data_IF_465379460386
#
_entry.id   IF_465379460386
#
_cell.length_a   1.000
_cell.length_b   1.000
_cell.length_c   1.000
_cell.angle_alpha   90.00
_cell.angle_beta   90.00
_cell.angle_gamma   90.00
#
_symmetry.space_group_name_H-M   'P 1'
#
loop_
_entity.id
_entity.type
_entity.pdbx_description
1 polymer ?
#
# COMPACT_ATOMS: atom_id res chain seq x y z
N UNK A 1 22.47 44.77 -28.19
CA UNK A 1 21.33 44.13 -28.05
C UNK A 1 21.04 42.82 -28.80
N UNK A 2 22.03 42.55 -29.07
CA UNK A 2 21.97 40.89 -29.89
C UNK A 2 22.48 39.47 -28.92
N UNK A 3 22.99 39.79 -27.78
CA UNK A 3 24.00 39.08 -26.97
C UNK A 3 22.59 38.76 -25.96
N UNK A 4 21.63 38.61 -25.26
CA UNK A 4 21.02 38.80 -24.81
C UNK A 4 19.53 37.73 -24.86
N UNK A 5 19.30 37.41 -25.92
CA UNK A 5 18.37 36.80 -26.98
C UNK A 5 18.59 35.15 -26.56
N UNK A 6 19.87 34.67 -26.72
CA UNK A 6 20.38 33.56 -26.68
C UNK A 6 19.79 32.50 -25.38
N UNK A 7 20.62 33.20 -24.34
CA UNK A 7 19.95 32.31 -22.80
C UNK A 7 18.08 31.84 -22.52
N UNK A 8 18.14 33.72 -23.07
CA UNK A 8 16.57 33.48 -22.85
C UNK A 8 15.80 32.36 -23.65
N UNK A 9 16.48 32.22 -24.77
CA UNK A 9 15.26 31.07 -25.35
C UNK A 9 16.02 29.84 -25.07
N UNK A 10 17.03 29.62 -24.61
CA UNK A 10 17.33 27.85 -23.63
C UNK A 10 16.57 28.15 -22.62
N UNK A 11 16.31 28.43 -22.09
CA UNK A 11 15.58 28.82 -20.82
C UNK A 11 14.13 28.27 -20.73
N UNK A 12 13.42 28.75 -21.86
CA UNK A 12 12.15 28.48 -22.49
C UNK A 12 12.14 27.64 -23.02
N UNK A 13 13.03 27.09 -23.82
CA UNK A 13 12.95 25.58 -24.36
C UNK A 13 12.96 24.58 -23.71
N UNK A 14 13.87 24.68 -22.29
CA UNK A 14 14.16 23.61 -21.42
C UNK A 14 12.80 23.62 -20.19
N UNK A 15 11.98 24.76 -20.25
CA UNK A 15 11.13 25.00 -19.67
C UNK A 15 9.59 24.11 -20.11
N UNK A 16 9.61 24.57 -21.42
CA UNK A 16 9.02 23.76 -22.30
C UNK A 16 9.41 21.91 -22.41
N UNK A 17 10.31 21.48 -22.53
CA UNK A 17 10.82 20.33 -22.78
C UNK A 17 10.21 19.77 -21.21
N UNK A 18 10.80 20.39 -19.97
CA UNK A 18 9.99 19.52 -18.25
C UNK A 18 8.75 20.14 -18.51
N UNK A 19 7.70 21.01 -18.99
CA UNK A 19 6.38 20.43 -18.71
C UNK A 19 5.44 19.89 -19.48
N UNK A 20 5.82 19.29 -21.03
CA UNK A 20 5.85 18.17 -21.79
C UNK A 20 6.05 16.62 -21.23
N UNK A 21 7.42 17.06 -20.62
CA UNK A 21 7.52 15.47 -20.07
C UNK A 21 6.73 15.38 -18.61
N UNK A 22 6.50 15.99 -17.57
CA UNK A 22 5.39 16.42 -17.08
C UNK A 22 3.72 15.84 -17.31
N UNK A 23 3.30 16.83 -18.28
CA UNK A 23 1.95 15.96 -18.81
C UNK A 23 1.88 14.66 -19.44
N UNK A 24 3.28 14.00 -20.04
CA UNK A 24 2.93 12.63 -20.48
C UNK A 24 3.64 11.34 -20.03
N UNK A 25 3.43 11.01 -19.11
CA UNK A 25 4.35 10.11 -17.40
C UNK A 25 4.35 8.61 -18.80
N UNK A 26 3.16 8.37 -19.79
CA UNK A 26 3.66 6.59 -19.96
C UNK A 26 4.40 6.74 -21.42
N UNK A 27 5.48 7.71 -21.75
CA UNK A 27 5.82 7.97 -22.67
C UNK A 27 7.19 7.23 -22.32
N UNK A 28 8.01 5.65 -23.15
CA UNK A 28 9.01 5.02 -23.11
C UNK A 28 10.40 6.29 -23.15
N UNK A 29 10.10 7.87 -23.62
CA UNK A 29 10.93 8.64 -23.76
C UNK A 29 11.53 9.40 -22.88
N UNK A 30 10.38 9.70 -21.53
CA UNK A 30 10.32 10.07 -20.31
C UNK A 30 11.60 10.47 -19.64
N UNK A 31 11.80 9.86 -19.09
CA UNK A 31 12.87 9.25 -18.23
C UNK A 31 14.80 9.99 -18.90
N UNK A 32 15.35 9.63 -19.72
CA UNK A 32 15.79 10.20 -20.60
C UNK A 32 15.92 11.89 -20.83
N UNK A 33 14.56 12.53 -21.48
CA UNK A 33 14.09 13.45 -21.36
C UNK A 33 14.15 14.10 -20.03
N UNK A 34 14.07 13.86 -19.32
CA UNK A 34 13.91 14.93 -17.88
C UNK A 34 15.83 15.17 -17.37
N UNK A 35 16.24 13.84 -17.02
CA UNK A 35 18.00 14.17 -17.21
C UNK A 35 18.18 15.24 -18.22
N UNK A 36 18.27 14.86 -19.27
CA UNK A 36 18.75 16.20 -20.31
C UNK A 36 18.23 17.38 -20.36
N UNK A 37 16.87 17.63 -19.86
CA UNK A 37 16.34 18.92 -19.70
C UNK A 37 16.92 19.61 -18.44
N UNK A 38 17.10 18.68 -17.03
CA UNK A 38 17.95 19.09 -15.61
C UNK A 38 19.38 19.77 -16.18
N UNK A 39 20.00 18.83 -16.68
CA UNK A 39 21.20 19.07 -16.96
C UNK A 39 21.34 20.51 -18.04
N UNK A 40 20.50 20.15 -18.93
CA UNK A 40 21.02 21.79 -19.73
C UNK A 40 20.02 22.99 -18.88
N UNK A 41 19.25 22.86 -18.39
CA UNK A 41 18.88 23.83 -17.23
C UNK A 41 19.98 24.65 -16.53
N UNK A 42 20.85 23.39 -16.02
CA UNK A 42 22.28 24.05 -15.05
C UNK A 42 22.65 25.00 -15.53
N UNK A 43 23.19 24.14 -16.85
CA UNK A 43 24.12 24.73 -17.68
C UNK A 43 24.32 25.86 -18.24
N UNK A 44 22.66 26.83 -18.61
CA UNK A 44 22.45 27.81 -18.81
C UNK A 44 22.26 28.84 -18.10
N UNK A 45 22.02 28.34 -16.82
CA UNK A 45 21.60 29.13 -15.56
C UNK A 45 23.28 29.36 -15.02
N UNK A 46 24.82 28.60 -15.23
CA UNK A 46 25.71 29.12 -15.20
C UNK A 46 26.19 29.97 -15.94
N UNK A 47 25.87 29.73 -17.28
CA UNK A 47 26.31 30.64 -18.49
C UNK A 47 25.44 32.18 -18.39
N UNK A 48 24.33 32.27 -17.56
CA UNK A 48 23.91 33.31 -17.44
C UNK A 48 24.58 34.28 -16.16
N UNK A 49 24.69 33.41 -15.13
CA UNK A 49 25.46 34.24 -13.67
C UNK A 49 26.85 34.53 -14.02
N UNK A 50 27.77 33.82 -15.25
CA UNK A 50 28.97 34.43 -15.79
C UNK A 50 28.89 35.62 -16.76
N UNK A 51 27.83 35.64 -18.12
CA UNK A 51 27.44 36.82 -18.41
C UNK A 51 26.91 38.24 -17.54
N UNK A 52 25.85 37.79 -16.73
CA UNK A 52 25.77 39.03 -15.80
C UNK A 52 26.61 39.41 -14.97
N UNK A 53 27.36 38.60 -14.41
CA UNK A 53 28.29 39.06 -13.49
C UNK A 53 29.39 40.01 -13.92
N UNK A 54 30.01 39.08 -15.50
CA UNK A 54 30.94 40.47 -16.13
C UNK A 54 30.22 41.84 -16.60
N UNK A 55 28.92 41.94 -17.16
CA UNK A 55 28.29 43.21 -17.03
C UNK A 55 27.77 43.47 -16.19
N UNK A 56 27.63 43.35 -14.66
CA UNK A 56 27.67 44.11 -13.62
C UNK A 56 28.90 44.56 -12.87
N UNK A 57 29.94 43.76 -13.51
CA UNK A 57 31.17 44.05 -13.20
C UNK A 57 31.67 45.56 -14.09
N UNK A 58 31.08 45.97 -14.76
CA UNK A 58 31.78 47.31 -15.66
C UNK A 58 31.34 48.53 -15.17
N UNK A 59 30.53 48.57 -13.96
CA UNK A 59 30.66 50.21 -12.82
C UNK A 59 31.84 50.10 -12.27
N UNK A 60 32.63 50.18 -12.57
CA UNK A 60 33.76 50.76 -11.94
C UNK A 60 33.84 52.32 -12.12
N UNK A 61 32.55 52.64 -11.30
CA UNK A 61 32.49 54.21 -10.65
C UNK A 61 33.53 54.27 -9.76
N UNK A 62 34.55 55.34 -10.56
CA UNK A 62 35.50 55.99 -9.46
C UNK A 62 34.77 56.65 -8.09
N UNK A 63 35.66 55.82 -7.33
CA UNK A 63 35.30 56.79 -5.81
C UNK A 63 36.06 58.34 -5.95
N UNK A 64 35.43 58.82 -6.09
CA UNK A 64 35.73 60.53 -5.72
C UNK A 64 35.91 60.07 -3.80
N UNK A 65 36.64 60.22 -3.14
CA UNK A 65 36.61 60.19 -1.35
C UNK A 65 36.37 60.93 -0.61
N UNK A 66 35.39 61.57 -0.60
CA UNK A 66 34.50 62.19 0.49
C UNK A 66 34.81 61.18 1.42
N UNK A 67 35.83 61.21 2.36
CA UNK A 67 36.41 60.54 3.30
C UNK A 67 35.32 61.15 4.41
N UNK A 68 35.07 62.41 4.34
CA UNK A 68 34.11 62.62 5.26
C UNK A 68 32.26 61.90 5.60
N UNK A 69 32.41 61.56 4.41
CA UNK A 69 30.74 61.07 4.47
C UNK A 69 30.82 59.20 4.74
N UNK A 70 32.20 58.96 4.71
CA UNK A 70 32.60 57.81 4.83
C UNK A 70 32.92 57.43 6.58
N UNK A 71 33.37 58.41 6.64
CA UNK A 71 33.89 58.76 8.64
C UNK A 71 32.12 59.50 9.22
N UNK A 72 31.57 59.59 8.53
CA UNK A 72 30.15 59.81 8.76
C UNK A 72 29.26 58.68 9.03
N UNK A 73 29.68 57.50 7.80
CA UNK A 73 28.68 56.43 7.92
C UNK A 73 29.15 55.28 8.58
N UNK A 74 30.89 55.51 8.97
CA UNK A 74 31.47 54.76 10.18
C UNK A 74 31.22 55.39 11.74
N UNK A 75 30.71 56.52 11.33
CA UNK A 75 30.71 56.76 13.00
C UNK A 75 29.55 56.60 13.28
N UNK A 76 28.29 56.53 12.53
CA UNK A 76 26.92 55.98 13.18
C UNK A 76 27.05 54.47 13.54
N UNK A 77 27.83 53.69 12.43
CA UNK A 77 28.28 52.12 12.69
C UNK A 77 28.77 52.08 13.78
N UNK A 78 29.95 53.04 14.61
CA UNK A 78 30.37 52.84 15.66
C UNK A 78 29.62 53.36 16.93
N UNK A 79 28.57 54.29 16.74
CA UNK A 79 27.96 54.15 17.64
C UNK A 79 26.67 53.39 17.91
N UNK A 80 25.96 52.49 16.61
CA UNK A 80 25.29 51.23 16.59
C UNK A 80 26.17 49.91 17.49
N UNK A 81 27.54 49.89 17.03
CA UNK A 81 28.52 48.79 17.69
C UNK A 81 28.91 49.20 18.81
N UNK A 82 28.63 50.29 19.67
CA UNK A 82 28.89 50.78 21.34
C UNK A 82 27.82 50.62 22.01
N UNK A 83 26.21 50.79 21.42
CA UNK A 83 25.46 49.98 22.43
C UNK A 83 25.47 48.56 22.82
N UNK A 84 25.68 48.61 23.87
CA UNK A 84 25.57 47.41 24.63
C UNK A 84 24.66 46.16 24.22
N UNK A 85 24.98 45.48 24.35
CA UNK A 85 24.30 43.87 24.21
C UNK A 85 23.37 44.15 25.11
N UNK A 86 22.85 44.41 25.88
CA UNK A 86 21.18 44.72 27.05
C UNK A 86 20.85 46.23 26.13
N UNK A 87 21.17 46.79 25.38
CA UNK A 87 20.53 47.88 24.52
C UNK A 87 19.76 47.42 23.11
N UNK A 88 20.70 47.13 22.32
CA UNK A 88 20.38 46.06 20.77
C UNK A 88 19.05 45.19 21.65
N UNK A 89 19.50 44.51 22.55
CA UNK A 89 18.16 43.37 22.95
C UNK A 89 17.17 44.21 23.29
N UNK A 90 16.98 45.26 23.98
CA UNK A 90 15.89 45.91 24.12
C UNK A 90 15.16 46.39 22.42
N UNK A 91 15.81 47.06 21.80
CA UNK A 91 15.41 47.97 20.80
C UNK A 91 14.87 46.78 19.68
N UNK A 92 15.30 45.34 19.52
CA UNK A 92 15.00 44.46 19.01
C UNK A 92 13.96 43.62 19.32
N UNK A 93 13.70 43.55 20.52
CA UNK A 93 12.90 42.55 21.46
C UNK A 93 11.96 42.24 20.48
N UNK A 94 10.97 43.83 19.97
CA UNK A 94 9.80 43.47 19.30
C UNK A 94 9.58 42.99 18.11
N UNK A 95 10.92 43.01 17.26
CA UNK A 95 10.79 42.30 16.12
C UNK A 95 11.36 40.99 16.29
N UNK A 96 12.36 40.31 17.44
CA UNK A 96 12.53 39.02 17.55
C UNK A 96 11.33 38.11 18.06
N UNK A 97 10.39 39.01 18.79
CA UNK A 97 8.99 38.63 19.20
C UNK A 97 8.30 38.20 18.23
N UNK A 98 8.29 39.13 17.31
CA UNK A 98 7.37 38.74 16.21
C UNK A 98 8.04 37.69 15.52
N UNK A 99 9.12 37.33 15.27
CA UNK A 99 9.58 36.72 14.39
C UNK A 99 9.34 35.15 14.77
N UNK A 100 9.74 35.11 16.02
CA UNK A 100 9.18 34.05 17.17
C UNK A 100 7.97 33.78 17.18
N UNK A 101 6.49 34.45 16.87
CA UNK A 101 5.50 33.99 16.96
C UNK A 101 5.45 33.34 15.10
N UNK A 102 6.04 34.33 14.35
CA UNK A 102 5.62 33.57 12.99
C UNK A 102 6.02 32.26 12.84
N UNK A 103 7.60 32.08 13.55
CA UNK A 103 7.92 30.73 13.15
C UNK A 103 7.09 29.96 14.04
N UNK A 104 6.30 30.11 15.29
CA UNK A 104 5.81 29.51 15.91
C UNK A 104 4.59 28.81 15.31
N UNK A 105 3.73 29.90 14.67
CA UNK A 105 2.59 29.63 13.84
C UNK A 105 2.94 28.49 12.27
N UNK A 106 4.08 28.73 12.29
CA UNK A 106 4.27 27.90 10.78
C UNK A 106 4.73 26.67 10.98
N UNK A 107 5.41 26.41 12.56
CA UNK A 107 5.53 25.17 12.97
C UNK A 107 4.47 24.17 13.30
N UNK A 108 3.71 25.43 14.00
CA UNK A 108 1.95 24.64 14.07
C UNK A 108 1.18 24.22 13.06
N UNK A 109 1.33 25.40 11.90
CA UNK A 109 1.04 25.17 10.68
C UNK A 109 1.77 23.55 10.17
N UNK A 110 3.14 22.90 9.98
CA UNK A 110 3.60 22.13 9.66
C UNK A 110 3.53 20.85 10.47
N UNK A 111 2.88 20.85 11.80
CA UNK A 111 2.58 19.80 12.54
C UNK A 111 3.95 19.86 13.59
N UNK A 112 4.57 20.34 13.16
CA UNK A 112 5.40 19.80 14.13
C UNK A 112 5.90 20.45 15.68
N UNK A 113 5.30 19.72 16.61
CA UNK A 113 4.59 19.99 17.56
C UNK A 113 5.78 20.23 18.81
N UNK A 114 6.81 19.34 18.51
CA UNK A 114 7.79 19.79 19.52
C UNK A 114 8.88 20.91 19.37
N UNK A 115 8.98 21.21 17.85
CA UNK A 115 9.48 22.45 17.61
C UNK A 115 8.74 23.73 18.25
N UNK A 116 7.50 23.47 17.81
CA UNK A 116 6.60 24.77 18.28
C UNK A 116 6.49 24.98 20.11
N UNK A 117 6.63 23.64 20.46
CA UNK A 117 6.51 23.48 22.58
C UNK A 117 8.27 24.50 22.49
N UNK A 118 9.24 23.98 21.94
CA UNK A 118 10.48 24.91 22.37
C UNK A 118 10.56 26.07 21.93
N UNK A 119 9.24 26.86 21.26
CA UNK A 119 9.83 28.68 21.01
C UNK A 119 8.69 28.89 21.82
N UNK A 120 7.25 28.19 21.90
CA UNK A 120 6.90 28.65 23.44
C UNK A 120 7.55 28.61 24.73
N UNK A 121 8.58 28.11 25.39
CA UNK A 121 9.26 27.90 26.59
C UNK A 121 10.68 29.06 26.00
N UNK A 122 10.84 29.34 25.00
CA UNK A 122 11.84 30.37 24.83
C UNK A 122 10.62 32.36 24.61
N UNK A 123 9.64 31.65 24.25
CA UNK A 123 8.66 33.16 24.28
C UNK A 123 8.64 33.37 26.12
N UNK A 124 8.49 32.40 27.13
CA UNK A 124 7.97 32.40 28.36
C UNK A 124 9.17 32.55 28.86
N UNK A 125 10.42 32.17 28.63
CA UNK A 125 11.76 32.09 29.59
C UNK A 125 12.36 33.54 28.72
N UNK A 126 12.59 33.76 27.36
CA UNK A 126 13.75 34.76 26.99
C UNK A 126 12.90 36.34 26.96
N UNK A 127 11.52 36.43 26.87
CA UNK A 127 10.44 37.24 26.66
C UNK A 127 9.92 37.92 27.64
N UNK A 128 9.48 36.89 28.95
CA UNK A 128 8.81 37.20 29.92
C UNK A 128 7.32 37.29 29.59
N UNK A 129 6.79 36.95 28.32
CA UNK A 129 5.54 36.51 28.11
C UNK A 129 4.45 34.91 28.36
N UNK A 130 4.61 35.08 29.66
CA UNK A 130 4.40 33.65 30.52
C UNK A 130 3.27 33.08 29.76
N UNK A 131 1.90 34.30 30.09
CA UNK A 131 0.63 34.38 29.60
C UNK A 131 0.41 34.01 28.65
N UNK A 132 1.30 34.21 27.46
CA UNK A 132 1.24 33.49 25.86
C UNK A 132 1.66 32.56 25.45
N UNK A 133 2.56 31.88 26.77
CA UNK A 133 3.46 30.93 26.29
C UNK A 133 2.22 29.72 26.60
N UNK A 134 1.53 30.04 28.09
CA UNK A 134 0.33 28.75 28.46
C UNK A 134 -0.42 28.76 27.72
N UNK A 135 -0.90 30.01 26.87
CA UNK A 135 -1.88 29.69 26.22
C UNK A 135 -1.32 28.54 24.83
N UNK A 136 -0.52 29.30 24.90
CA UNK A 136 -0.24 28.41 22.88
C UNK A 136 0.42 26.97 23.21
N UNK A 137 0.69 26.65 24.64
CA UNK A 137 1.23 25.11 25.07
C UNK A 137 -0.06 24.67 25.10
N UNK A 138 -1.16 25.09 25.88
CA UNK A 138 -2.54 24.70 25.77
C UNK A 138 -3.42 24.21 24.53
N UNK A 139 -3.07 25.00 23.97
CA UNK A 139 -3.46 25.00 22.23
C UNK A 139 -2.37 23.90 21.55
N UNK A 140 -1.15 23.96 21.67
CA UNK A 140 -0.66 22.21 20.64
C UNK A 140 -0.73 21.75 21.43
N UNK A 141 -1.01 21.22 22.96
CA UNK A 141 -1.46 19.78 23.18
C UNK A 141 -2.45 19.84 22.55
N UNK A 142 -3.69 20.30 22.51
CA UNK A 142 -5.13 20.02 22.12
C UNK A 142 -4.63 20.19 20.79
N UNK A 143 -3.91 20.68 19.40
CA UNK A 143 -3.70 19.74 18.36
C UNK A 143 -2.88 18.75 18.48
N UNK A 144 -2.30 18.67 18.98
CA UNK A 144 -1.22 17.74 19.05
C UNK A 144 -1.91 15.91 19.44
N UNK A 145 -2.74 16.60 20.55
CA UNK A 145 -4.27 14.84 20.78
C UNK A 145 -5.13 14.93 19.82
N UNK A 146 -5.41 15.63 18.85
CA UNK A 146 -6.24 15.58 17.65
C UNK A 146 -5.94 14.96 16.58
N UNK A 147 -4.41 15.11 16.20
CA UNK A 147 -3.25 14.83 15.37
C UNK A 147 -3.15 13.26 15.64
N UNK A 148 -3.18 13.01 16.82
CA UNK A 148 -2.72 11.20 17.16
C UNK A 148 -4.21 10.42 16.90
N UNK A 149 -5.37 11.07 17.56
CA UNK A 149 -6.84 10.45 17.76
C UNK A 149 -7.12 10.48 15.97
N UNK A 150 -7.13 11.51 15.53
CA UNK A 150 -6.98 11.19 13.77
C UNK A 150 -6.41 10.08 13.27
N UNK A 151 -4.78 10.30 13.36
CA UNK A 151 -4.19 8.96 12.80
C UNK A 151 -4.60 7.32 13.30
N UNK A 152 -5.04 7.50 14.37
CA UNK A 152 -5.80 6.26 15.29
C UNK A 152 -6.79 6.09 14.64
N UNK A 153 -7.71 7.08 14.13
CA UNK A 153 -9.12 6.71 13.20
C UNK A 153 -8.72 6.34 11.68
N UNK A 154 -8.05 6.95 11.62
CA UNK A 154 -7.48 6.44 10.32
C UNK A 154 -6.63 4.73 10.06
N UNK A 155 -5.95 4.37 11.26
CA UNK A 155 -5.61 3.25 10.95
C UNK A 155 -6.56 2.02 11.66
N UNK A 156 -7.34 2.54 12.00
CA UNK A 156 -8.64 2.00 12.68
C UNK A 156 -9.51 1.52 11.46
N UNK A 157 -9.65 2.80 10.42
CA UNK A 157 -10.81 2.61 9.46
C UNK A 157 -10.19 1.49 8.29
N UNK A 158 -8.90 1.60 8.73
CA UNK A 158 -8.22 0.43 7.54
C UNK A 158 -8.10 -0.44 7.95
N UNK A 159 -8.20 -1.12 9.53
CA UNK A 159 -7.79 -2.31 9.74
C UNK A 159 -9.77 -2.49 9.79
N UNK A 160 -10.49 -2.06 9.75
CA UNK A 160 -12.13 -2.52 9.88
C UNK A 160 -12.29 -2.62 8.41
N UNK A 161 -11.38 -1.63 7.19
CA UNK A 161 -11.61 -2.52 6.15
C UNK A 161 -10.75 -3.93 5.55
N UNK A 162 -10.16 -4.12 6.23
CA UNK A 162 -9.15 -5.53 6.21
C UNK A 162 -9.91 -6.33 6.64
N UNK A 163 -10.79 -6.31 7.97
CA UNK A 163 -11.27 -7.27 8.41
C UNK A 163 -12.67 -7.21 7.74
N UNK A 164 -13.41 -6.00 6.92
CA UNK A 164 -14.35 -6.62 6.09
C UNK A 164 -14.07 -7.56 4.40
N UNK A 165 -12.96 -7.58 3.89
CA UNK A 165 -12.54 -8.28 3.33
C UNK A 165 -11.78 -9.57 3.58
N UNK A 166 -11.67 -9.86 5.09
CA UNK A 166 -11.55 -11.27 4.93
C UNK A 166 -10.37 -11.26 5.26
N UNK A 167 -9.20 -10.22 4.97
CA UNK A 167 -7.82 -10.25 4.92
C UNK A 167 -6.99 -10.15 6.71
N UNK A 168 -7.57 -11.44 7.51
CA UNK A 168 -7.20 -11.35 8.73
C UNK A 168 -5.67 -11.19 9.06
N UNK A 169 -4.87 -11.57 8.18
CA UNK A 169 -3.21 -11.30 7.95
C UNK A 169 -2.83 -9.60 8.08
N UNK A 170 -3.10 -9.21 6.74
CA UNK A 170 -3.17 -7.69 6.70
C UNK A 170 -3.78 -7.00 7.98
N UNK A 171 -4.57 -7.28 8.40
CA UNK A 171 -5.62 -6.55 9.57
C UNK A 171 -4.56 -6.42 11.06
N UNK A 172 -4.26 -7.74 11.15
CA UNK A 172 -2.90 -7.98 12.21
C UNK A 172 -1.84 -7.11 11.92
N UNK A 173 -1.29 -6.95 11.02
CA UNK A 173 -0.01 -6.99 10.62
C UNK A 173 -0.45 -5.13 10.63
N UNK A 174 -1.40 -4.71 10.25
CA UNK A 174 -1.58 -2.76 10.33
C UNK A 174 -1.88 -2.81 12.04
N UNK A 175 -2.59 -3.49 13.27
CA UNK A 175 -2.97 -3.33 14.46
C UNK A 175 -1.53 -3.15 14.65
N UNK A 176 -0.30 -4.08 14.36
CA UNK A 176 0.84 -4.56 15.12
C UNK A 176 1.81 -2.98 14.75
N UNK A 177 1.14 -2.03 13.16
CA UNK A 177 2.06 -1.52 12.80
C UNK A 177 1.64 -0.02 13.80
N UNK A 178 0.16 -0.17 14.13
CA UNK A 178 -0.24 1.40 14.62
C UNK A 178 0.66 0.94 15.96
N UNK A 179 -0.08 -0.40 16.47
CA UNK A 179 0.78 -0.54 18.47
C UNK A 179 1.87 0.36 18.53
N UNK A 180 2.73 -0.64 17.37
CA UNK A 180 4.16 0.22 17.66
C UNK A 180 4.26 1.97 17.27
N UNK A 181 3.50 2.41 16.04
CA UNK A 181 3.73 3.75 15.84
C UNK A 181 3.14 4.81 17.49
N UNK A 182 2.08 4.17 18.25
CA UNK A 182 1.21 4.43 18.95
C UNK A 182 1.12 4.14 20.38
N UNK A 183 2.02 3.76 21.05
CA UNK A 183 1.99 2.90 22.07
C UNK A 183 1.10 2.85 22.94
N UNK A 184 0.57 4.27 23.52
CA UNK A 184 0.05 5.03 24.38
C UNK A 184 -1.67 5.55 23.61
N UNK A 185 -1.85 4.86 22.92
CA UNK A 185 -3.15 5.27 22.19
C UNK A 185 -4.44 4.84 22.88
N UNK A 186 -5.54 5.22 23.19
CA UNK A 186 -6.30 4.86 23.55
C UNK A 186 -7.40 4.11 22.38
N UNK A 187 -7.56 2.86 22.86
CA UNK A 187 -8.68 2.15 21.92
C UNK A 187 -7.60 1.26 20.85
N UNK A 188 -6.14 1.51 21.07
CA UNK A 188 -5.82 -0.33 20.62
C UNK A 188 -5.67 -1.61 21.73
N UNK A 189 -6.09 -1.09 22.55
CA UNK A 189 -6.50 -2.22 23.80
C UNK A 189 -7.41 -3.14 23.28
N UNK A 190 -7.17 -4.89 22.90
CA UNK A 190 -7.87 -5.31 22.75
C UNK A 190 -8.33 -5.93 21.29
N UNK A 191 -7.47 -5.17 20.21
CA UNK A 191 -7.44 -4.89 18.90
C UNK A 191 -7.30 -6.32 18.27
N UNK A 192 -5.67 -6.57 18.61
CA UNK A 192 -5.92 -8.09 18.46
C UNK A 192 -7.00 -9.19 18.94
N UNK A 193 -7.48 -9.24 20.03
CA UNK A 193 -8.34 -9.88 20.08
C UNK A 193 -9.37 -9.93 19.49
N UNK A 194 -10.23 -8.29 19.08
CA UNK A 194 -11.10 -8.32 18.20
C UNK A 194 -10.98 -8.87 17.05
N UNK A 195 -9.74 -9.05 16.30
CA UNK A 195 -9.55 -9.50 15.11
C UNK A 195 -9.59 -11.26 14.98
N UNK A 196 -8.94 -11.65 16.12
CA UNK A 196 -9.57 -13.10 16.65
C UNK A 196 -10.57 -13.05 16.73
N UNK A 197 -11.67 -12.64 17.46
CA UNK A 197 -12.67 -13.15 17.44
C UNK A 197 -13.72 -12.92 15.87
N UNK A 198 -13.10 -11.84 15.56
CA UNK A 198 -14.10 -11.34 14.07
C UNK A 198 -13.62 -13.15 13.48
N UNK A 199 -12.88 -13.54 13.37
CA UNK A 199 -12.15 -14.55 12.50
C UNK A 199 -12.62 -15.65 12.77
N UNK A 200 -12.99 -15.95 14.33
CA UNK A 200 -13.26 -16.86 14.62
C UNK A 200 -14.76 -17.27 14.49
N UNK A 201 -15.44 -16.08 14.41
CA UNK A 201 -17.29 -15.80 14.33
C UNK A 201 -17.16 -16.11 12.58
N UNK A 202 -16.52 -15.82 12.13
CA UNK A 202 -16.56 -16.17 10.40
C UNK A 202 -15.88 -17.22 10.66
N UNK A 203 -15.44 -18.39 10.67
CA UNK A 203 -15.29 -19.48 10.61
C UNK A 203 -16.28 -20.15 11.49
N UNK A 204 -17.29 -19.79 12.29
CA UNK A 204 -18.32 -20.49 12.49
C UNK A 204 -19.50 -20.12 11.53
N UNK A 205 -19.52 -18.96 10.90
CA UNK A 205 -20.69 -18.71 9.89
C UNK A 205 -20.63 -19.63 9.09
N UNK A 206 -19.12 -19.78 8.53
CA UNK A 206 -18.76 -21.03 7.68
C UNK A 206 -19.44 -22.40 7.91
N UNK A 207 -18.83 -22.57 8.59
CA UNK A 207 -19.32 -23.81 9.32
C UNK A 207 -20.99 -24.50 9.44
N UNK A 208 -21.52 -23.15 9.77
CA UNK A 208 -23.04 -23.27 9.43
C UNK A 208 -23.31 -23.19 8.56
N UNK A 209 -22.68 -22.58 7.28
CA UNK A 209 -23.43 -21.98 5.52
C UNK A 209 -23.42 -23.65 5.17
N UNK A 210 -21.99 -24.58 5.40
CA UNK A 210 -21.79 -25.32 5.21
C UNK A 210 -22.65 -26.70 5.57
N UNK A 211 -22.38 -26.78 6.76
CA UNK A 211 -23.64 -27.68 7.22
C UNK A 211 -24.94 -27.58 6.34
N UNK A 212 -25.57 -26.24 6.32
CA UNK A 212 -27.19 -26.15 5.60
C UNK A 212 -26.60 -26.70 4.42
N UNK A 213 -25.67 -26.17 3.35
CA UNK A 213 -25.75 -26.55 2.21
C UNK A 213 -26.06 -27.63 1.92
N UNK A 214 -24.90 -28.37 3.21
CA UNK A 214 -25.11 -30.67 3.11
C UNK A 214 -26.22 -31.19 3.22
N UNK A 215 -26.85 -30.42 4.34
CA UNK A 215 -28.24 -30.78 4.70
C UNK A 215 -29.49 -30.77 3.25
N UNK A 216 -29.39 -29.53 2.76
CA UNK A 216 -30.19 -29.01 1.36
C UNK A 216 -29.53 -30.12 -0.22
N UNK A 217 -28.75 -30.54 0.00
CA UNK A 217 -27.74 -32.01 -1.02
C UNK A 217 -26.92 -31.14 -1.80
N UNK A 218 -27.12 -29.48 -1.37
CA UNK A 218 -26.21 -28.61 -2.66
C UNK A 218 -24.82 -29.21 -2.20
N UNK A 219 -24.71 -30.23 -2.91
CA UNK A 219 -23.14 -30.55 -2.42
C UNK A 219 -21.98 -29.77 -2.83
N UNK A 220 -22.22 -28.92 -4.46
CA UNK A 220 -20.82 -28.09 -4.45
C UNK A 220 -20.81 -27.21 -4.12
N UNK A 221 -21.40 -26.52 -3.47
CA UNK A 221 -21.67 -25.33 -2.81
C UNK A 221 -21.02 -25.97 -1.08
N UNK A 222 -21.34 -26.75 -0.65
CA UNK A 222 -20.88 -27.83 0.73
C UNK A 222 -19.08 -27.73 0.64
N UNK A 223 -18.78 -28.38 -0.92
CA UNK A 223 -17.84 -28.68 -1.09
C UNK A 223 -16.58 -27.28 -1.52
N UNK A 224 -17.10 -25.90 -1.81
CA UNK A 224 -16.77 -24.61 -2.52
C UNK A 224 -16.30 -23.70 -0.74
N UNK A 225 -17.61 -24.38 0.10
CA UNK A 225 -17.36 -23.66 1.74
C UNK A 225 -16.40 -24.09 2.81
N UNK A 226 -16.20 -25.70 2.47
CA UNK A 226 -15.14 -26.77 2.68
C UNK A 226 -13.72 -25.80 2.49
N UNK A 227 -13.50 -25.62 1.00
CA UNK A 227 -11.90 -25.22 0.84
C UNK A 227 -11.70 -23.57 1.14
N UNK A 228 -12.84 -23.39 1.62
CA UNK A 228 -12.85 -21.79 2.15
C UNK A 228 -12.40 -21.74 3.60
N UNK A 229 -12.60 -22.45 4.05
CA UNK A 229 -13.17 -23.05 5.64
C UNK A 229 -11.49 -23.31 5.76
N UNK A 230 -10.86 -24.18 5.17
CA UNK A 230 -9.36 -24.73 4.93
C UNK A 230 -8.20 -24.16 5.16
N UNK A 231 -8.66 -22.96 4.21
CA UNK A 231 -7.39 -21.73 3.71
C UNK A 231 -7.21 -20.69 5.27
N UNK A 232 -8.53 -20.72 6.11
CA UNK A 232 -9.21 -20.29 7.20
C UNK A 232 -8.03 -21.17 8.66
N UNK A 233 -8.57 -22.14 8.43
CA UNK A 233 -8.56 -22.92 9.58
C UNK A 233 -7.18 -22.85 10.50
N UNK A 234 -6.89 -22.25 11.73
CA UNK A 234 -5.66 -22.20 12.53
C UNK A 234 -5.56 -23.83 12.77
N UNK A 235 -4.21 -24.29 13.04
CA UNK A 235 -4.22 -25.59 13.87
C UNK A 235 -4.80 -25.80 15.06
N UNK A 236 -5.86 -26.74 15.39
CA UNK A 236 -6.55 -26.74 16.24
C UNK A 236 -8.54 -26.48 16.47
N UNK A 237 -8.71 -26.30 15.75
CA UNK A 237 -10.22 -26.54 15.85
C UNK A 237 -11.13 -28.05 14.61
N UNK A 238 -10.11 -28.49 14.73
CA UNK A 238 -10.50 -29.71 13.88
C UNK A 238 -11.03 -30.91 13.87
N UNK A 239 -11.53 -31.14 15.43
CA UNK A 239 -12.01 -32.22 15.25
C UNK A 239 -13.64 -31.93 14.81
N UNK A 240 -14.13 -31.15 15.27
CA UNK A 240 -16.14 -30.96 14.68
C UNK A 240 -15.85 -31.07 13.23
N UNK A 241 -14.97 -30.41 12.30
CA UNK A 241 -14.72 -29.95 11.19
C UNK A 241 -14.60 -30.86 10.32
N UNK A 242 -13.92 -31.80 11.09
CA UNK A 242 -13.33 -32.79 10.45
C UNK A 242 -14.34 -34.14 9.89
N UNK A 243 -14.98 -34.41 10.96
CA UNK A 243 -15.81 -35.24 10.89
C UNK A 243 -16.99 -34.45 9.56
N UNK A 244 -17.88 -33.42 9.77
CA UNK A 244 -18.72 -33.07 8.99
C UNK A 244 -18.01 -33.09 7.05
N UNK A 245 -16.39 -32.55 7.15
CA UNK A 245 -15.95 -32.04 5.79
C UNK A 245 -15.67 -33.39 5.33
N UNK A 246 -15.44 -35.04 6.15
CA UNK A 246 -15.60 -36.19 5.59
C UNK A 246 -16.57 -36.68 4.62
N UNK A 247 -18.08 -36.57 5.27
CA UNK A 247 -19.25 -36.34 4.82
C UNK A 247 -19.62 -35.75 3.64
N UNK A 248 -19.26 -35.07 3.50
CA UNK A 248 -18.76 -34.12 2.41
C UNK A 248 -18.13 -34.25 1.62
N UNK A 249 -16.91 -34.87 1.60
CA UNK A 249 -16.03 -35.02 0.77
C UNK A 249 -16.77 -36.41 -0.48
N UNK A 250 -17.35 -37.15 1.03
CA UNK A 250 -17.26 -38.77 0.28
C UNK A 250 -19.25 -38.70 -0.45
N UNK A 251 -20.14 -37.65 0.08
CA UNK A 251 -20.91 -36.94 -1.19
C UNK A 251 -20.53 -36.18 -2.57
N UNK A 252 -19.56 -35.78 -2.24
CA UNK A 252 -19.09 -34.88 -3.68
C UNK A 252 -18.38 -35.63 -4.88
N UNK A 253 -17.77 -36.60 -3.61
CA UNK A 253 -16.95 -37.46 -4.57
C UNK A 253 -18.02 -38.89 -5.38
N UNK A 254 -19.23 -39.15 -4.50
CA UNK A 254 -20.11 -39.86 -5.14
C UNK A 254 -21.19 -39.13 -6.42
N UNK A 255 -21.64 -38.07 -5.92
CA UNK A 255 -21.87 -36.94 -7.10
C UNK A 255 -21.08 -37.01 -8.44
N UNK A 256 -19.95 -36.78 -8.31
CA UNK A 256 -19.45 -36.51 -9.39
C UNK A 256 -18.95 -37.65 -10.48
N UNK A 257 -19.27 -38.91 -9.51
CA UNK A 257 -19.08 -40.76 -9.98
C UNK A 257 -20.13 -40.97 -10.66
N UNK A 258 -21.47 -40.16 -10.27
CA UNK A 258 -22.63 -40.34 -11.14
C UNK A 258 -22.79 -39.39 -12.15
N UNK A 259 -22.59 -38.56 -11.88
CA UNK A 259 -22.70 -37.05 -13.23
C UNK A 259 -21.81 -38.13 -14.39
N UNK A 260 -20.49 -38.56 -14.02
CA UNK A 260 -19.60 -38.89 -14.59
C UNK A 260 -20.46 -39.92 -15.88
N UNK A 261 -20.93 -40.90 -14.86
CA UNK A 261 -21.21 -42.34 -15.25
C UNK A 261 -22.55 -41.82 -16.20
N UNK A 262 -23.19 -41.08 -15.54
CA UNK A 262 -24.58 -40.83 -16.33
C UNK A 262 -24.02 -39.93 -17.77
N UNK A 263 -23.37 -38.79 -17.96
CA UNK A 263 -22.35 -38.47 -19.31
C UNK A 263 -22.13 -39.31 -19.92
N UNK A 264 -21.69 -40.32 -19.44
CA UNK A 264 -20.79 -41.55 -20.39
C UNK A 264 -21.86 -42.38 -21.17
N UNK A 265 -23.11 -42.62 -20.06
CA UNK A 265 -24.30 -43.63 -20.80
C UNK A 265 -24.91 -42.57 -21.80
N UNK A 266 -24.86 -41.36 -21.79
CA UNK A 266 -25.75 -40.30 -22.63
C UNK A 266 -24.90 -40.03 -23.78
N UNK A 267 -23.28 -40.71 -23.60
CA UNK A 267 -22.76 -40.16 -24.95
C UNK A 267 -21.81 -39.04 -25.13
N UNK A 268 -22.18 -38.07 -24.01
CA UNK A 268 -22.14 -36.85 -23.57
C UNK A 268 -20.29 -36.60 -23.89
N UNK A 269 -19.68 -37.17 -24.70
CA UNK A 269 -18.03 -37.05 -24.57
C UNK A 269 -17.39 -36.08 -23.95
N UNK A 270 -17.78 -34.70 -24.30
CA UNK A 270 -17.17 -33.68 -23.99
C UNK A 270 -17.28 -33.87 -22.55
N UNK A 271 -18.23 -33.66 -21.91
CA UNK A 271 -18.86 -33.60 -20.38
C UNK A 271 -18.15 -34.85 -19.71
N UNK A 272 -18.21 -36.14 -20.31
CA UNK A 272 -17.38 -37.01 -19.55
C UNK A 272 -16.16 -36.99 -19.34
N UNK A 273 -15.47 -36.43 -20.52
CA UNK A 273 -13.87 -35.75 -20.07
C UNK A 273 -13.49 -34.80 -19.31
N UNK A 274 -14.07 -33.47 -19.32
CA UNK A 274 -14.36 -32.60 -18.44
C UNK A 274 -14.33 -33.70 -16.46
N UNK A 275 -15.44 -33.89 -16.93
CA UNK A 275 -15.56 -34.76 -15.10
C UNK A 275 -14.29 -35.59 -14.89
N UNK A 276 -14.40 -36.44 -15.99
CA UNK A 276 -13.04 -37.33 -15.67
C UNK A 276 -11.81 -37.09 -15.70
N UNK A 277 -10.89 -35.82 -16.03
CA UNK A 277 -9.98 -35.05 -15.36
C UNK A 277 -10.64 -34.27 -14.47
N UNK A 278 -11.53 -33.87 -13.99
CA UNK A 278 -11.41 -33.27 -12.31
C UNK A 278 -11.47 -34.37 -11.23
N UNK A 279 -11.97 -35.62 -11.64
CA UNK A 279 -11.89 -36.82 -10.68
C UNK A 279 -10.59 -37.10 -10.71
N UNK A 280 -9.30 -37.33 -11.20
CA UNK A 280 -8.24 -37.84 -11.12
C UNK A 280 -7.51 -36.44 -10.83
N UNK A 281 -7.56 -34.99 -10.87
CA UNK A 281 -7.15 -34.16 -10.45
C UNK A 281 -7.45 -33.93 -8.71
N UNK A 282 -9.03 -34.42 -8.34
CA UNK A 282 -9.44 -33.57 -7.33
C UNK A 282 -9.25 -35.34 -5.94
N UNK A 283 -9.24 -35.90 -6.62
CA UNK A 283 -9.16 -37.37 -5.92
C UNK A 283 -8.50 -37.98 -6.41
N UNK A 284 -6.81 -37.84 -6.35
CA UNK A 284 -5.98 -38.79 -7.05
C UNK A 284 -5.78 -40.25 -6.61
N UNK A 285 -5.95 -40.55 -5.24
CA UNK A 285 -5.37 -41.68 -4.95
C UNK A 285 -7.19 -42.51 -4.24
N UNK A 286 -7.62 -42.21 -5.11
CA UNK A 286 -9.45 -43.43 -5.21
C UNK A 286 -9.53 -44.74 -6.08
N UNK A 287 -9.93 -45.35 -5.81
CA UNK A 287 -10.17 -46.37 -7.18
C UNK A 287 -11.37 -46.22 -8.27
N UNK A 288 -11.78 -44.97 -7.88
CA UNK A 288 -12.65 -44.07 -9.06
C UNK A 288 -11.84 -43.43 -9.95
N UNK A 289 -10.98 -42.62 -9.71
CA UNK A 289 -9.80 -42.29 -10.42
C UNK A 289 -8.59 -42.85 -11.37
N UNK A 290 -8.52 -44.17 -10.71
CA UNK A 290 -8.06 -44.99 -11.12
C UNK A 290 -8.61 -45.75 -12.66
N UNK A 291 -9.98 -46.32 -12.22
CA UNK A 291 -10.85 -46.96 -13.31
C UNK A 291 -10.81 -45.75 -14.55
N UNK A 292 -11.51 -43.93 -13.65
CA UNK A 292 -11.78 -43.10 -14.55
C UNK A 292 -10.63 -43.06 -15.69
N UNK A 293 -9.13 -43.33 -14.82
CA UNK A 293 -8.34 -42.64 -15.98
C UNK A 293 -7.52 -43.73 -16.64
N UNK A 294 -7.86 -45.05 -16.72
CA UNK A 294 -8.08 -45.72 -17.39
C UNK A 294 -9.39 -45.66 -18.72
N UNK A 295 -10.43 -45.36 -18.75
CA UNK A 295 -10.94 -44.57 -19.46
C UNK A 295 -10.76 -43.29 -20.22
N UNK A 296 -10.28 -42.34 -19.92
CA UNK A 296 -9.59 -41.15 -20.30
C UNK A 296 -9.27 -41.16 -21.56
N UNK A 297 -8.20 -41.97 -22.03
CA UNK A 297 -7.88 -42.34 -23.35
C UNK A 297 -8.84 -42.61 -24.34
N UNK A 298 -9.68 -43.35 -24.01
CA UNK A 298 -10.97 -44.12 -25.29
C UNK A 298 -12.07 -42.82 -25.19
N UNK A 299 -11.94 -42.41 -24.12
CA UNK A 299 -13.16 -40.99 -24.08
C UNK A 299 -12.44 -39.69 -24.71
N UNK A 300 -11.50 -39.66 -24.97
CA UNK A 300 -10.72 -38.54 -25.52
C UNK A 300 -10.59 -39.10 -27.22
N UNK A 301 -10.38 -39.91 -27.36
CA UNK A 301 -10.84 -40.81 -29.08
C UNK A 301 -11.94 -40.84 -29.45
N UNK A 302 -12.78 -40.63 -29.05
CA UNK A 302 -14.11 -41.04 -28.79
C UNK A 302 -14.89 -39.10 -28.92
N UNK A 303 -14.73 -38.38 -28.13
CA UNK A 303 -14.54 -36.57 -28.20
C UNK A 303 -14.04 -36.15 -29.40
N UNK A 304 -12.81 -36.49 -30.32
CA UNK A 304 -12.17 -36.19 -31.17
C UNK A 304 -12.80 -36.59 -32.46
N UNK A 305 -13.44 -37.86 -32.27
CA UNK A 305 -14.87 -37.93 -33.75
C UNK A 305 -13.63 -39.17 -34.24
N UNK A 306 -12.54 -39.73 -34.03
CA UNK A 306 -11.71 -40.65 -34.52
C UNK A 306 -12.54 -42.01 -34.02
N UNK A 307 -12.70 -42.68 -35.62
CA UNK A 307 -12.89 -44.37 -35.45
C UNK A 307 -12.15 -44.81 -34.25
N UNK A 308 -12.54 -45.98 -33.28
CA UNK A 308 -11.67 -46.84 -32.80
C UNK A 308 -10.92 -47.75 -33.91
N UNK A 309 -9.71 -47.96 -33.60
CA UNK A 309 -9.46 -49.03 -34.97
C UNK A 309 -9.64 -50.38 -34.45
N UNK A 310 -10.03 -51.18 -35.45
CA UNK A 310 -11.33 -52.75 -35.15
C UNK A 310 -10.31 -53.42 -34.58
N UNK A 311 -10.55 -53.90 -33.54
CA UNK A 311 -9.79 -55.55 -33.13
C UNK A 311 -8.89 -55.09 -31.69
N UNK A 312 -9.16 -55.19 -30.24
CA UNK A 312 -8.52 -56.03 -29.52
C UNK A 312 -9.23 -56.19 -28.41
N UNK A 313 -10.39 -56.93 -28.52
CA UNK A 313 -10.99 -57.83 -27.21
C UNK A 313 -11.49 -59.53 -28.32
N UNK A 314 -10.56 -60.28 -28.82
CA UNK A 314 -11.47 -61.78 -28.56
C UNK A 314 -10.21 -62.33 -28.27
N UNK A 315 -9.79 -62.55 -26.68
CA UNK A 315 -9.10 -63.82 -26.22
C UNK A 315 -9.34 -63.86 -24.56
N UNK A 316 -10.54 -64.21 -24.51
CA UNK A 316 -10.90 -64.83 -23.13
C UNK A 316 -11.96 -65.56 -23.21
N UNK A 317 -12.48 -66.21 -24.23
CA UNK A 317 -13.25 -67.58 -24.22
C UNK A 317 -12.74 -68.26 -23.27
N UNK A 318 -13.17 -68.52 -22.37
CA UNK A 318 -13.02 -69.85 -21.20
C UNK A 318 -13.18 -70.89 -22.17
N UNK A 319 -12.61 -72.06 -22.03
CA UNK A 319 -13.24 -73.35 -22.86
C UNK A 319 -13.62 -74.19 -21.47
N UNK A 320 -14.48 -75.54 -21.58
CA UNK A 320 -15.23 -76.34 -20.40
C UNK A 320 -14.29 -77.37 -20.45
N UNK A 321 -14.04 -77.74 -19.38
CA UNK A 321 -13.24 -79.11 -19.27
C UNK A 321 -14.45 -79.61 -17.65
N UNK A 322 -15.18 -80.63 -18.05
CA UNK A 322 -15.93 -81.36 -17.46
C UNK A 322 -15.04 -83.01 -17.75
N UNK A 323 -14.78 -83.62 -16.50
CA UNK A 323 -14.64 -85.03 -16.60
C UNK A 323 -13.55 -86.20 -17.24
N UNK A 324 -12.91 -86.17 -16.23
CA UNK A 324 -12.62 -87.83 -16.49
C UNK A 324 -11.74 -88.07 -14.87
#
# INVERSE_FOLDING_TARGET
>A
MIGLLGPLIGLLVAAGLAIFAILSPDAVYADPLLTGAVAGGIVSLALFGVVFGRAASGSRERIPADSAELADRLSRIDEHVMLSDGAKKLLYRDRELDLVRMMLEQDIAAGDHDAALRLVDELGSQFGRLEEAERNRSRIDSLRRADVERRVAEGMQTIRRLLAGGDWTAATQAADRLHRLLPDAPGLDGLANQIASARTRHSIDIENQMRDAHAEGRIDDAMRLLRELDRHLVSGESSRVVDIAQAIIVSHRDLIGRLFGDAVSEKRWPAALELGESITRDYPNTRMAEEVAELLPTLRQRASGVPSPPGTHDASSKPPSEAT
#
